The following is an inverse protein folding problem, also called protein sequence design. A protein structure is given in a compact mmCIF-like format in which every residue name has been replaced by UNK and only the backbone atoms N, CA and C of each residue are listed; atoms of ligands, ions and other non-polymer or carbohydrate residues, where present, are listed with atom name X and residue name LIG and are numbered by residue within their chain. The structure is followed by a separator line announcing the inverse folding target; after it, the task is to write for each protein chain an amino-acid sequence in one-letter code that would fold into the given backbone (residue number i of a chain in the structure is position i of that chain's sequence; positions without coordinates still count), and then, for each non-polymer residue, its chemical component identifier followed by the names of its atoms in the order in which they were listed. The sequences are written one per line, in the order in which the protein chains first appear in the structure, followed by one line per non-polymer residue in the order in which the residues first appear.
data_IF_819144608069
#
_entry.id   IF_819144608069
#
_cell.length_a   1.000
_cell.length_b   1.000
_cell.length_c   1.000
_cell.angle_alpha   90.00
_cell.angle_beta   90.00
_cell.angle_gamma   90.00
#
_symmetry.space_group_name_H-M   'P 1'
#
loop_
_entity.id
_entity.type
_entity.pdbx_description
1 polymer ?
#
# COMPACT_ATOMS: atom_id res chain seq x y z
N UNK A 1 -16.98 -5.99 7.42
CA UNK A 1 -17.00 -4.12 7.03
C UNK A 1 -16.74 -3.47 8.08
N UNK A 2 -16.12 -2.36 7.70
CA UNK A 2 -15.31 -1.35 7.78
C UNK A 2 -16.60 -0.68 8.78
N UNK A 3 -16.36 -0.88 10.14
CA UNK A 3 -17.40 0.44 11.08
C UNK A 3 -17.06 1.66 11.28
N UNK A 4 -17.32 2.63 10.88
CA UNK A 4 -16.85 3.94 11.47
C UNK A 4 -17.50 4.30 12.34
N UNK A 5 -18.24 3.63 13.48
CA UNK A 5 -18.06 3.49 14.80
C UNK A 5 -16.94 3.49 15.68
N UNK A 6 -15.80 2.85 14.84
CA UNK A 6 -14.49 2.67 15.48
C UNK A 6 -13.73 3.21 15.79
N UNK A 7 -14.35 4.88 15.48
CA UNK A 7 -13.44 5.82 15.24
C UNK A 7 -14.06 7.01 15.49
N UNK A 8 -15.43 6.86 16.25
CA UNK A 8 -16.18 8.45 16.55
C UNK A 8 -15.70 9.01 17.74
N UNK A 9 -14.77 8.54 18.51
CA UNK A 9 -14.62 9.10 19.65
C UNK A 9 -13.02 9.44 19.45
N UNK A 10 -12.34 9.64 17.86
CA UNK A 10 -11.26 10.12 17.71
C UNK A 10 -11.04 11.11 16.87
N UNK A 11 -10.44 12.30 17.79
CA UNK A 11 -10.51 13.06 17.12
C UNK A 11 -9.77 13.48 16.13
N UNK A 12 -9.75 13.98 14.39
CA UNK A 12 -9.16 13.94 13.36
C UNK A 12 -8.44 15.61 14.01
N UNK A 13 -6.94 15.08 13.73
CA UNK A 13 -5.97 16.41 13.46
C UNK A 13 -5.82 15.98 12.27
N UNK A 14 -5.10 17.94 11.76
CA UNK A 14 -4.56 18.17 10.70
C UNK A 14 -2.90 18.79 11.00
N UNK A 15 -2.41 17.75 10.08
CA UNK A 15 -0.95 18.13 10.23
C UNK A 15 -0.76 18.53 8.82
N UNK A 16 -0.35 19.92 8.46
CA UNK A 16 0.88 19.87 6.87
C UNK A 16 2.41 20.38 7.41
N UNK A 17 2.82 19.33 7.37
CA UNK A 17 4.18 18.77 7.90
C UNK A 17 4.08 17.75 8.22
N UNK A 18 5.47 17.40 9.85
CA UNK A 18 6.19 16.54 10.59
C UNK A 18 5.05 15.99 11.50
N UNK A 19 5.43 14.66 11.47
CA UNK A 19 4.90 13.88 12.87
C UNK A 19 5.42 14.69 13.95
N UNK A 20 4.29 14.70 14.81
CA UNK A 20 4.54 14.94 16.31
C UNK A 20 6.01 14.16 17.01
N UNK A 21 6.85 14.85 18.13
CA UNK A 21 8.19 14.20 18.40
C UNK A 21 8.10 13.20 18.49
N UNK A 22 9.33 11.79 18.58
CA UNK A 22 9.32 10.38 18.65
C UNK A 22 9.22 9.82 19.57
N UNK A 23 8.92 10.45 20.87
CA UNK A 23 8.58 9.83 22.09
C UNK A 23 7.10 9.84 21.76
N UNK A 24 6.07 10.61 21.02
CA UNK A 24 4.36 10.75 20.85
C UNK A 24 4.36 10.08 20.11
N UNK A 25 4.81 9.62 18.98
CA UNK A 25 4.47 8.72 17.92
C UNK A 25 4.56 7.50 18.37
N UNK A 26 5.90 7.24 19.17
CA UNK A 26 6.20 6.12 19.68
C UNK A 26 4.91 5.36 20.79
N UNK A 27 4.48 6.61 21.62
CA UNK A 27 3.44 6.26 22.53
C UNK A 27 2.00 5.83 21.31
N UNK A 28 1.84 6.84 20.62
CA UNK A 28 0.46 6.19 19.81
C UNK A 28 0.33 5.41 18.83
N UNK A 29 1.56 4.89 18.41
CA UNK A 29 1.56 3.47 17.72
C UNK A 29 1.35 2.24 18.63
N UNK A 30 2.18 2.28 20.07
CA UNK A 30 1.97 1.22 20.71
C UNK A 30 0.50 1.00 21.27
N UNK A 31 -0.46 2.30 21.79
CA UNK A 31 -1.94 2.21 22.04
C UNK A 31 -2.75 2.25 20.63
N UNK A 32 -2.29 2.16 19.57
CA UNK A 32 -3.19 1.84 18.53
C UNK A 32 -2.66 0.25 18.13
N UNK A 33 -2.07 -0.20 18.28
CA UNK A 33 -1.62 -1.61 18.55
C UNK A 33 -2.43 -2.17 19.87
N UNK A 34 -2.35 -1.59 21.31
CA UNK A 34 -2.89 -2.03 22.51
C UNK A 34 -4.63 -2.26 21.60
N UNK A 35 -5.27 -1.20 21.42
CA UNK A 35 -6.64 -1.14 21.52
C UNK A 35 -7.18 -1.98 20.02
N UNK A 36 -6.45 -2.07 19.32
CA UNK A 36 -7.17 -3.36 18.65
C UNK A 36 -6.43 -5.40 18.18
N UNK A 37 -5.39 -5.08 19.18
CA UNK A 37 -5.07 -6.34 19.54
C UNK A 37 -6.13 -7.63 19.93
N UNK A 38 -7.40 -7.40 20.54
CA UNK A 38 -7.94 -8.29 21.07
C UNK A 38 -8.98 -7.73 20.10
N UNK A 39 -9.06 -7.41 18.94
CA UNK A 39 -10.21 -7.58 17.67
C UNK A 39 -10.13 -8.72 16.77
N UNK A 40 -11.52 -10.03 16.87
CA UNK A 40 -11.32 -11.21 16.53
C UNK A 40 -12.01 -11.58 14.90
N UNK A 41 -12.62 -10.41 14.58
CA UNK A 41 -13.70 -10.46 13.43
C UNK A 41 -12.60 -10.96 12.25
N UNK A 42 -13.19 -11.23 11.12
CA UNK A 42 -12.93 -12.09 10.05
C UNK A 42 -12.31 -13.70 10.15
N UNK A 43 -11.61 -14.15 8.94
CA UNK A 43 -11.47 -15.34 8.47
C UNK A 43 -10.12 -15.31 8.27
N UNK A 44 -8.86 -16.37 8.07
CA UNK A 44 -8.06 -16.10 7.46
C UNK A 44 -7.70 -16.59 6.03
N UNK A 45 -7.05 -16.49 5.03
CA UNK A 45 -7.42 -16.61 3.70
C UNK A 45 -6.93 -17.83 3.93
N UNK A 46 -8.25 -18.98 3.06
CA UNK A 46 -7.39 -20.66 3.05
C UNK A 46 -7.26 -20.80 1.55
N UNK A 47 -8.02 -20.29 0.47
CA UNK A 47 -7.90 -21.06 -0.67
C UNK A 47 -6.21 -20.97 -1.30
N UNK A 48 -5.35 -20.48 -0.54
CA UNK A 48 -4.03 -21.03 -0.99
C UNK A 48 -3.57 -21.40 0.43
N UNK A 49 -3.22 -23.00 0.46
CA UNK A 49 -3.19 -23.95 1.78
C UNK A 49 -2.24 -23.14 2.46
N UNK A 50 -0.85 -22.66 2.57
CA UNK A 50 0.37 -22.21 3.38
C UNK A 50 -0.31 -21.34 4.61
N UNK A 51 -1.31 -20.27 3.62
CA UNK A 51 -1.99 -19.39 4.16
C UNK A 51 -2.52 -19.67 5.46
N UNK A 52 -3.53 -20.67 5.89
CA UNK A 52 -4.71 -21.64 6.00
C UNK A 52 -3.31 -21.61 7.44
N UNK A 53 -2.57 -21.84 7.63
CA UNK A 53 -1.60 -22.26 8.51
C UNK A 53 -1.03 -21.14 9.27
N UNK A 54 -0.94 -19.92 8.98
CA UNK A 54 -0.59 -18.88 9.73
C UNK A 54 -1.68 -18.49 11.13
N UNK A 55 -0.80 -18.43 12.19
CA UNK A 55 -1.25 -17.74 13.66
C UNK A 55 -2.47 -16.49 13.59
N UNK A 56 -3.89 -17.19 13.84
CA UNK A 56 -4.78 -15.77 13.31
C UNK A 56 -4.68 -14.73 14.68
N UNK A 57 -3.34 -15.11 15.97
CA UNK A 57 -3.71 -14.04 16.64
C UNK A 57 -2.23 -13.22 16.02
N UNK A 58 -1.39 -13.42 15.55
CA UNK A 58 -0.44 -12.35 14.71
C UNK A 58 -1.06 -11.14 14.51
N UNK A 59 -0.66 -9.96 15.05
CA UNK A 59 -0.83 -8.69 14.99
C UNK A 59 0.50 -7.50 14.92
N UNK A 60 1.20 -7.03 14.19
CA UNK A 60 1.83 -6.22 13.99
C UNK A 60 1.46 -4.86 13.78
N UNK A 61 2.52 -3.73 14.33
CA UNK A 61 2.08 -2.66 13.30
C UNK A 61 3.67 -1.98 13.59
N UNK A 62 3.82 -1.30 12.19
CA UNK A 62 4.91 -0.45 12.05
C UNK A 62 4.65 1.51 11.38
N UNK A 63 5.26 2.13 11.80
CA UNK A 63 5.28 3.73 11.33
C UNK A 63 7.07 4.17 11.29
N UNK A 64 7.09 4.50 9.79
CA UNK A 64 8.17 5.47 9.89
C UNK A 64 7.82 6.67 8.78
N UNK A 65 8.86 7.91 9.46
CA UNK A 65 8.65 8.75 9.12
C UNK A 65 9.62 9.27 7.81
N UNK A 66 9.43 10.20 6.94
CA UNK A 66 10.79 9.89 5.90
C UNK A 66 11.99 10.86 6.33
N UNK A 67 12.14 11.39 7.48
CA UNK A 67 13.28 10.89 8.28
C UNK A 67 14.04 10.24 9.15
N UNK A 68 13.36 9.38 8.61
CA UNK A 68 13.87 7.38 8.98
C UNK A 68 13.55 6.88 10.86
N UNK A 69 12.87 7.57 11.23
CA UNK A 69 12.10 7.80 12.70
C UNK A 69 11.22 6.63 12.58
N UNK A 70 11.54 5.76 13.26
CA UNK A 70 10.33 4.02 13.14
C UNK A 70 10.59 4.01 14.16
N UNK A 71 9.04 3.26 14.04
CA UNK A 71 7.95 2.85 15.54
C UNK A 71 7.91 1.61 15.25
N UNK A 72 8.15 0.63 15.86
CA UNK A 72 7.55 -1.00 15.67
C UNK A 72 6.22 -1.31 17.30
N UNK A 73 5.46 -2.11 16.71
CA UNK A 73 4.84 -2.56 17.56
C UNK A 73 4.22 -4.05 17.92
N UNK A 74 4.31 -4.92 18.62
CA UNK A 74 3.90 -6.14 18.24
C UNK A 74 4.68 -7.24 17.46
N UNK A 75 4.02 -8.44 16.30
CA UNK A 75 4.48 -8.76 15.78
C UNK A 75 5.50 -8.03 14.51
N UNK A 76 5.28 -7.12 14.36
CA UNK A 76 5.73 -5.84 13.41
C UNK A 76 6.79 -6.39 12.01
N UNK A 77 7.95 -7.78 12.86
CA UNK A 77 8.71 -7.94 12.59
C UNK A 77 8.92 -9.66 12.07
N UNK A 78 7.46 -10.11 12.31
CA UNK A 78 6.94 -11.27 11.67
C UNK A 78 6.61 -11.46 9.86
N UNK A 79 7.73 -12.36 9.20
CA UNK A 79 8.08 -12.64 8.09
C UNK A 79 6.63 -12.97 7.48
N UNK A 80 6.22 -12.41 6.67
CA UNK A 80 4.81 -12.99 5.54
C UNK A 80 4.76 -12.53 4.39
N UNK A 81 4.19 -13.24 3.21
CA UNK A 81 4.15 -13.09 2.16
C UNK A 81 3.75 -11.89 1.67
N UNK A 82 4.56 -11.23 0.34
CA UNK A 82 3.85 -9.68 0.52
C UNK A 82 2.74 -9.59 -0.34
N UNK A 83 2.33 -10.73 -1.31
CA UNK A 83 1.13 -10.67 -2.36
C UNK A 83 0.81 -9.61 -2.87
N UNK A 84 -0.69 -8.96 -3.19
CA UNK A 84 -0.62 -8.26 -3.84
C UNK A 84 0.07 -6.26 -3.36
N UNK A 85 0.34 -6.83 -2.48
CA UNK A 85 1.21 -5.18 -2.09
C UNK A 85 2.02 -4.88 -2.69
N UNK A 86 2.62 -6.04 -3.56
CA UNK A 86 3.92 -5.74 -4.43
C UNK A 86 3.61 -4.95 -5.94
N UNK A 87 2.41 -5.39 -5.87
CA UNK A 87 1.64 -4.59 -7.55
C UNK A 87 2.16 -2.95 -7.62
N UNK A 88 2.21 -2.36 -6.42
CA UNK A 88 2.09 -0.40 -6.63
C UNK A 88 3.97 -0.50 -6.47
N UNK A 89 4.46 -1.25 -5.89
CA UNK A 89 6.12 -1.07 -6.13
C UNK A 89 6.19 -1.21 -7.62
N UNK A 90 6.08 -2.71 -8.64
CA UNK A 90 6.33 -3.07 -9.45
C UNK A 90 5.42 -2.20 -10.46
N UNK A 91 4.54 -1.61 -10.27
CA UNK A 91 3.93 -0.57 -11.18
C UNK A 91 4.74 1.06 -10.75
N UNK A 92 5.21 1.43 -10.00
CA UNK A 92 6.16 2.23 -9.82
C UNK A 92 7.85 1.55 -10.48
N UNK A 93 8.06 0.87 -10.57
CA UNK A 93 9.68 0.43 -11.34
C UNK A 93 9.23 0.59 -12.54
N UNK A 94 7.69 0.38 -13.27
CA UNK A 94 7.06 0.19 -14.30
C UNK A 94 7.35 1.76 -15.41
N UNK A 95 6.91 2.50 -14.78
CA UNK A 95 6.93 4.15 -15.22
C UNK A 95 8.26 4.22 -15.36
N UNK A 96 9.04 4.38 -14.27
CA UNK A 96 10.43 4.47 -14.03
C UNK A 96 11.07 4.47 -15.20
N UNK A 97 11.15 3.10 -15.41
CA UNK A 97 11.68 2.45 -16.96
C UNK A 97 10.90 2.78 -18.14
N UNK A 98 9.73 2.94 -18.22
CA UNK A 98 9.26 3.69 -20.04
C UNK A 98 8.33 4.44 -19.81
N UNK A 99 8.15 5.60 -18.44
CA UNK A 99 7.22 6.56 -18.45
C UNK A 99 6.08 6.17 -18.45
N UNK A 100 5.19 7.42 -17.57
CA UNK A 100 3.77 7.42 -17.62
C UNK A 100 2.97 6.92 -18.27
N UNK A 101 3.08 8.04 -19.88
CA UNK A 101 1.98 8.10 -20.79
C UNK A 101 2.03 6.41 -20.97
N UNK A 102 3.47 5.63 -21.42
CA UNK A 102 3.41 4.64 -22.06
C UNK A 102 2.66 3.30 -20.99
N UNK A 103 3.06 3.51 -19.87
CA UNK A 103 2.03 2.33 -19.25
C UNK A 103 0.72 2.58 -18.83
N UNK A 104 0.46 3.92 -18.58
CA UNK A 104 -0.64 4.04 -18.52
C UNK A 104 -1.57 3.41 -20.07
N UNK A 105 -1.31 3.91 -20.86
CA UNK A 105 -2.02 3.32 -22.38
C UNK A 105 -1.86 1.57 -22.53
N UNK A 106 -1.15 0.80 -21.33
CA UNK A 106 -1.17 -0.45 -21.73
C UNK A 106 -1.79 -0.77 -20.17
N UNK A 107 -1.74 -0.38 -19.12
CA UNK A 107 -2.35 -1.17 -17.67
C UNK A 107 -3.71 0.21 -17.36
N UNK A 108 -3.82 1.44 -18.10
CA UNK A 108 -4.75 2.15 -17.13
C UNK A 108 -4.46 2.66 -15.45
N UNK A 109 -5.11 3.58 -15.01
CA UNK A 109 -5.53 4.37 -13.92
C UNK A 109 -7.09 4.13 -13.39
N UNK A 110 -8.00 3.46 -13.69
CA UNK A 110 -8.71 3.53 -13.80
C UNK A 110 -9.88 2.19 -13.04
N UNK A 111 -10.66 2.85 -12.17
CA UNK A 111 -11.37 1.34 -11.57
C UNK A 111 -12.48 0.68 -12.73
N UNK A 112 -12.08 -0.62 -12.28
CA UNK A 112 -13.32 -1.63 -12.75
C UNK A 112 -14.77 -1.75 -12.55
N UNK A 113 -14.70 -1.49 -10.98
CA UNK A 113 -16.19 -1.58 -10.35
C UNK A 113 -16.44 -3.32 -10.24
N UNK A 114 -15.33 -4.04 -10.12
CA UNK A 114 -15.81 -5.36 -10.23
C UNK A 114 -14.17 -6.06 -9.67
N UNK A 115 -14.40 -7.00 -9.09
CA UNK A 115 -13.96 -8.07 -8.46
C UNK A 115 -12.15 -7.92 -8.59
N UNK A 116 -10.86 -7.80 -7.85
CA UNK A 116 -9.77 -7.91 -8.38
C UNK A 116 -9.28 -8.76 -9.51
N UNK A 117 -10.03 -9.86 -9.42
CA UNK A 117 -9.65 -11.43 -10.53
C UNK A 117 -10.40 -11.37 -11.34
N UNK A 118 -11.14 -9.92 -11.70
CA UNK A 118 -12.37 -10.50 -12.56
C UNK A 118 -11.69 -10.47 -14.36
N UNK A 119 -12.51 -11.48 -15.06
CA UNK A 119 -11.90 -11.51 -16.46
C UNK A 119 -13.17 -11.07 -17.05
N UNK A 120 -14.50 -10.96 -16.45
CA UNK A 120 -15.68 -9.71 -17.21
C UNK A 120 -14.78 -8.47 -16.84
N UNK A 121 -14.22 -7.89 -16.09
CA UNK A 121 -13.58 -6.47 -16.48
C UNK A 121 -12.67 -7.07 -17.54
N UNK A 122 -12.16 -7.77 -17.76
CA UNK A 122 -10.96 -7.54 -19.26
C UNK A 122 -12.03 -7.64 -20.40
N UNK A 123 -12.97 -8.26 -20.51
CA UNK A 123 -13.86 -8.60 -21.53
C UNK A 123 -14.69 -7.44 -21.98
N UNK A 124 -15.16 -6.71 -20.76
CA UNK A 124 -15.85 -5.77 -21.18
C UNK A 124 -15.15 -4.37 -20.81
N UNK A 125 -14.25 -4.35 -21.37
CA UNK A 125 -12.79 -3.54 -21.87
C UNK A 125 -12.36 -4.02 -22.88
N UNK A 126 -12.44 -4.54 -23.75
CA UNK A 126 -12.02 -5.20 -25.30
C UNK A 126 -10.29 -5.72 -24.87
N UNK A 127 -10.10 -6.32 -23.60
CA UNK A 127 -8.90 -6.73 -23.04
C UNK A 127 -7.75 -5.90 -22.25
N UNK A 128 -8.41 -4.59 -21.59
CA UNK A 128 -7.91 -3.33 -21.08
C UNK A 128 -7.89 -3.80 -19.65
N UNK A 129 -6.66 -3.72 -18.91
CA UNK A 129 -6.73 -4.49 -17.81
C UNK A 129 -7.34 -3.11 -16.65
N UNK A 130 -7.04 -2.26 -17.52
CA UNK A 130 -7.96 -0.39 -16.71
C UNK A 130 -7.03 -0.21 -15.41
N UNK A 131 -6.47 -0.92 -14.44
CA UNK A 131 -5.42 -0.59 -13.37
C UNK A 131 -4.50 -1.35 -13.23
N UNK A 132 -3.27 -1.02 -12.71
CA UNK A 132 -2.35 -2.10 -11.89
C UNK A 132 -2.91 -3.17 -10.61
N UNK A 133 -3.99 -2.73 -10.29
CA UNK A 133 -4.07 -2.91 -8.77
C UNK A 133 -5.18 -4.13 -9.09
N UNK A 134 -5.57 -4.22 -10.21
CA UNK A 134 -6.36 -5.77 -10.50
C UNK A 134 -5.35 -6.75 -10.95
N UNK A 135 -5.57 -8.00 -10.71
CA UNK A 135 -4.59 -9.10 -11.75
C UNK A 135 -4.33 -8.92 -12.75
N UNK A 136 -5.76 -8.68 -13.68
CA UNK A 136 -4.74 -8.32 -14.87
C UNK A 136 -4.11 -7.35 -15.22
N UNK A 137 -4.13 -6.21 -14.76
CA UNK A 137 -2.91 -5.01 -14.45
C UNK A 137 -1.56 -5.45 -14.09
N UNK A 138 -1.67 -5.97 -13.21
CA UNK A 138 -0.58 -6.88 -12.21
C UNK A 138 0.45 -7.40 -12.80
N UNK A 139 -0.66 -8.11 -13.78
CA UNK A 139 0.25 -9.61 -14.70
C UNK A 139 0.75 -8.44 -16.03
N UNK A 140 0.15 -7.81 -16.84
CA UNK A 140 0.39 -6.96 -17.40
C UNK A 140 1.58 -5.55 -17.16
N UNK A 141 1.14 -5.28 -15.55
CA UNK A 141 2.78 -4.57 -15.41
C UNK A 141 4.00 -5.30 -15.35
N UNK A 142 3.67 -6.29 -14.60
CA UNK A 142 4.73 -7.56 -14.61
C UNK A 142 5.58 -8.18 -16.29
N UNK A 143 4.85 -7.71 -16.81
CA UNK A 143 5.89 -7.83 -18.55
C UNK A 143 6.24 -6.86 -19.22
N UNK A 144 5.99 -5.80 -18.42
CA UNK A 144 6.96 -4.71 -18.37
C UNK A 144 8.42 -4.40 -17.92
N UNK A 145 8.20 -5.28 -17.05
CA UNK A 145 9.86 -5.13 -16.59
C UNK A 145 11.07 -5.88 -17.38
N UNK A 146 12.11 -5.04 -17.18
CA UNK A 146 13.06 -5.03 -18.04
C UNK A 146 13.48 -6.92 -18.09
N UNK A 147 14.31 -7.05 -19.11
CA UNK A 147 14.42 -8.77 -19.43
C UNK A 147 14.41 -8.97 -20.10
N UNK A 148 15.36 -9.75 -20.84
CA UNK A 148 15.07 -10.38 -22.14
C UNK A 148 14.89 -12.43 -22.13
N UNK A 149 14.94 -12.81 -20.62
CA UNK A 149 14.33 -13.92 -20.25
C UNK A 149 13.24 -13.61 -19.04
N UNK A 150 12.39 -14.49 -18.61
CA UNK A 150 11.48 -14.50 -17.44
C UNK A 150 12.50 -14.57 -16.60
N UNK A 151 13.72 -15.03 -16.27
CA UNK A 151 14.89 -15.49 -15.28
C UNK A 151 15.64 -13.77 -14.76
N UNK A 152 15.42 -13.14 -15.86
CA UNK A 152 16.14 -11.48 -15.88
C UNK A 152 15.26 -10.53 -15.11
N UNK A 153 13.82 -10.44 -15.89
CA UNK A 153 13.02 -9.92 -15.10
C UNK A 153 12.59 -10.41 -14.12
N UNK A 154 12.40 -11.72 -13.90
CA UNK A 154 12.16 -11.87 -12.00
C UNK A 154 13.55 -11.16 -11.03
N UNK A 155 14.80 -11.35 -11.34
CA UNK A 155 16.03 -10.64 -10.76
C UNK A 155 15.78 -9.07 -10.81
N UNK A 156 14.98 -8.51 -12.25
CA UNK A 156 14.61 -6.95 -11.74
C UNK A 156 13.69 -6.43 -10.74
N UNK A 157 12.99 -7.45 -10.51
CA UNK A 157 11.43 -7.39 -10.29
C UNK A 157 12.24 -7.50 -8.87
N UNK A 158 12.53 -8.38 -8.05
CA UNK A 158 13.18 -8.66 -6.85
C UNK A 158 14.24 -7.91 -6.75
N UNK A 159 15.17 -7.11 -7.47
CA UNK A 159 16.05 -6.36 -6.95
C UNK A 159 15.15 -4.60 -6.87
N UNK A 160 14.44 -4.29 -7.67
CA UNK A 160 13.48 -2.90 -7.15
C UNK A 160 12.98 -2.92 -5.91
N UNK A 161 11.98 -4.46 -5.66
CA UNK A 161 11.22 -4.25 -4.39
C UNK A 161 12.26 -4.36 -3.11
N UNK A 162 13.32 -4.99 -3.30
CA UNK A 162 14.61 -4.86 -2.40
C UNK A 162 15.09 -3.72 -2.47
N UNK A 163 15.39 -2.47 -3.40
CA UNK A 163 15.52 -1.35 -3.27
C UNK A 163 14.53 -0.26 -2.45
N UNK A 164 12.88 -0.70 -2.87
CA UNK A 164 11.98 -0.05 -1.98
C UNK A 164 12.19 -0.32 -0.51
N UNK A 165 12.58 -1.93 -0.33
CA UNK A 165 12.56 -2.30 1.35
C UNK A 165 14.00 -2.15 2.47
N UNK A 166 14.77 -1.59 1.16
CA UNK A 166 15.99 -0.82 2.03
C UNK A 166 17.27 -2.26 2.19
N UNK A 167 16.32 -3.85 2.22
CA UNK A 167 17.70 -4.38 2.38
C UNK A 167 16.92 -5.73 1.26
N UNK A 168 17.84 -6.44 1.09
CA UNK A 168 17.59 -7.90 0.00
C UNK A 168 16.27 -8.26 0.35
N UNK A 169 15.34 -8.99 -0.10
CA UNK A 169 14.00 -9.60 -0.27
C UNK A 169 14.43 -11.22 -0.65
N UNK A 170 13.59 -11.92 -0.10
CA UNK A 170 13.82 -13.57 -0.20
C UNK A 170 12.59 -14.25 -1.06
N UNK A 171 12.62 -15.04 -1.61
CA UNK A 171 11.72 -15.82 -2.31
C UNK A 171 11.69 -16.67 -1.19
N UNK A 172 10.39 -16.70 -0.84
CA UNK A 172 9.53 -17.98 -0.17
C UNK A 172 9.20 -19.12 -0.69
N UNK A 173 10.29 -20.25 -0.61
CA UNK A 173 10.13 -21.58 -1.70
C UNK A 173 8.50 -21.67 -1.46
N UNK A 174 8.12 -22.24 -0.09
CA UNK A 174 6.77 -22.85 -0.21
C UNK A 174 5.39 -22.16 -0.20
N UNK A 175 5.59 -20.95 0.00
CA UNK A 175 4.38 -19.89 -0.40
C UNK A 175 4.34 -19.86 -2.33
N UNK A 176 5.35 -19.94 -2.80
CA UNK A 176 5.65 -20.06 -4.16
C UNK A 176 5.12 -21.31 -4.91
N UNK A 177 5.67 -22.18 -4.00
CA UNK A 177 5.18 -23.60 -4.85
C UNK A 177 3.48 -24.05 -4.35
N UNK A 178 3.08 -23.55 -3.56
CA UNK A 178 1.32 -23.17 -3.36
C UNK A 178 0.77 -22.61 -4.22
N UNK A 179 1.69 -21.18 -4.20
CA UNK A 179 0.56 -20.47 -5.16
C UNK A 179 0.39 -21.05 -7.03
N UNK A 180 2.04 -21.43 -6.90
CA UNK A 180 2.05 -21.76 -8.52
C UNK A 180 1.11 -23.23 -9.04
N UNK A 181 0.67 -23.54 -8.11
CA UNK A 181 -0.05 -25.31 -7.65
C UNK A 181 -1.84 -24.66 -8.53
N UNK A 182 -2.11 -23.53 -7.82
CA UNK A 182 -3.46 -23.08 -7.87
C UNK A 182 -3.77 -21.62 -8.64
N UNK A 183 -2.91 -21.28 -9.13
CA UNK A 183 -2.83 -20.30 -9.81
C UNK A 183 -3.59 -19.79 -11.45
N UNK A 184 -4.54 -21.03 -11.34
CA UNK A 184 -4.99 -21.29 -13.15
C UNK A 184 -6.02 -19.97 -12.82
N UNK A 185 -6.72 -19.03 -12.49
CA UNK A 185 -7.17 -17.97 -12.76
C UNK A 185 -6.06 -16.69 -13.19
N UNK A 186 -4.83 -16.92 -12.82
CA UNK A 186 -3.90 -15.94 -13.00
C UNK A 186 -3.82 -16.70 -14.44
N UNK A 187 -3.53 -18.01 -14.75
CA UNK A 187 -2.87 -18.33 -16.10
C UNK A 187 -3.90 -17.85 -17.05
N UNK A 188 -5.02 -18.04 -16.89
CA UNK A 188 -6.12 -17.76 -17.93
C UNK A 188 -6.34 -15.89 -17.93
N UNK A 189 -5.97 -15.44 -17.31
CA UNK A 189 -5.88 -14.03 -17.26
C UNK A 189 -4.56 -13.50 -18.25
N UNK A 190 -3.25 -14.05 -17.93
CA UNK A 190 -2.22 -14.04 -18.64
C UNK A 190 -2.88 -14.44 -20.66
N UNK A 191 -3.56 -15.24 -20.60
CA UNK A 191 -3.24 -15.87 -22.25
C UNK A 191 -4.42 -14.91 -22.51
N UNK A 192 -5.48 -14.78 -21.99
CA UNK A 192 -6.72 -13.79 -22.43
C UNK A 192 -6.14 -12.36 -22.79
N UNK A 193 -5.34 -11.54 -21.71
CA UNK A 193 -4.33 -10.38 -21.84
C UNK A 193 -3.90 -10.86 -23.53
N UNK A 194 -3.27 -11.61 -23.76
CA UNK A 194 -2.29 -12.27 -24.61
C UNK A 194 -3.54 -12.26 -25.99
N UNK A 195 -4.51 -13.25 -26.13
CA UNK A 195 -5.49 -12.95 -27.55
C UNK A 195 -5.60 -11.51 -27.98
N UNK A 196 -6.07 -10.17 -26.41
CA UNK A 196 -6.03 -9.34 -27.23
C UNK A 196 -4.58 -8.51 -27.58
N UNK A 197 -3.76 -8.98 -27.47
CA UNK A 197 -2.83 -8.27 -28.03
C UNK A 197 -2.08 -7.28 -26.45
N UNK A 198 -2.73 -7.84 -25.20
CA UNK A 198 -2.30 -6.65 -24.23
C UNK A 198 -1.42 -7.30 -23.54
N UNK A 199 -0.46 -8.46 -23.93
CA UNK A 199 1.05 -8.84 -23.38
C UNK A 199 1.55 -9.51 -23.86
N UNK A 200 2.75 -8.93 -23.76
CA UNK A 200 3.97 -9.26 -25.07
C UNK A 200 4.88 -10.32 -24.02
N UNK A 201 5.59 -11.39 -24.69
CA UNK A 201 6.32 -12.64 -24.12
C UNK A 201 5.14 -14.13 -23.92
N UNK A 202 5.69 -14.64 -23.53
CA UNK A 202 5.05 -15.94 -23.37
C UNK A 202 3.81 -15.90 -21.97
N UNK A 203 2.93 -15.95 -22.00
CA UNK A 203 1.73 -15.70 -20.45
C UNK A 203 2.30 -16.60 -19.32
N UNK A 204 2.62 -17.96 -19.84
CA UNK A 204 2.97 -18.56 -18.56
C UNK A 204 4.07 -18.49 -18.08
N UNK A 205 5.10 -18.09 -18.60
CA UNK A 205 6.33 -17.19 -18.16
C UNK A 205 6.32 -15.86 -17.62
N UNK A 206 5.23 -14.74 -17.79
CA UNK A 206 5.21 -13.63 -16.98
C UNK A 206 4.26 -13.80 -15.72
N UNK A 207 3.14 -15.09 -15.92
CA UNK A 207 2.60 -15.24 -15.00
C UNK A 207 3.42 -15.83 -13.48
N UNK A 208 4.29 -16.50 -14.27
CA UNK A 208 5.73 -17.35 -13.16
C UNK A 208 6.13 -16.15 -12.67
N UNK A 209 6.62 -15.12 -13.12
CA UNK A 209 7.47 -13.90 -12.72
C UNK A 209 6.53 -13.03 -11.79
N UNK A 210 5.31 -13.07 -11.95
CA UNK A 210 4.31 -12.39 -11.04
C UNK A 210 3.84 -13.50 -9.91
N UNK A 211 3.65 -14.72 -10.03
CA UNK A 211 3.91 -15.80 -9.44
C UNK A 211 5.06 -15.17 -8.27
N UNK A 212 6.22 -15.55 -8.41
CA UNK A 212 7.58 -15.07 -7.52
C UNK A 212 7.41 -14.13 -6.77
N UNK A 213 6.90 -13.33 -7.35
CA UNK A 213 6.83 -11.43 -7.03
C UNK A 213 5.89 -11.47 -5.80
N UNK A 214 4.84 -12.45 -5.88
CA UNK A 214 3.70 -12.43 -4.97
C UNK A 214 4.46 -12.86 -3.49
N UNK A 215 5.61 -14.24 -3.67
CA UNK A 215 6.07 -14.87 -2.83
C UNK A 215 7.16 -14.20 -2.15
N UNK A 216 7.40 -13.33 -2.42
CA UNK A 216 8.70 -12.25 -1.81
C UNK A 216 8.01 -12.11 -0.54
N UNK A 217 9.00 -12.46 0.62
CA UNK A 217 9.21 -12.40 2.24
C UNK A 217 9.31 -11.20 2.64
N UNK A 218 8.69 -10.15 3.58
CA UNK A 218 8.45 -9.28 4.23
C UNK A 218 7.78 -8.83 5.51
N UNK A 219 8.25 -7.86 6.15
CA UNK A 219 7.70 -7.73 7.63
C UNK A 219 6.58 -6.66 7.67
N UNK A 220 6.09 -5.95 8.68
CA UNK A 220 5.15 -4.87 8.49
C UNK A 220 6.38 -3.59 8.54
N UNK A 221 7.41 -3.89 9.10
CA UNK A 221 8.53 -2.68 8.86
C UNK A 221 9.01 -2.86 7.81
N UNK A 222 8.90 -3.54 6.62
CA UNK A 222 9.81 -3.48 5.41
C UNK A 222 8.56 -2.75 4.69
N UNK A 223 7.43 -3.18 4.98
CA UNK A 223 6.09 -1.93 3.89
C UNK A 223 6.04 -0.98 4.56
N UNK A 224 6.22 -0.31 5.99
CA UNK A 224 6.44 1.14 6.07
C UNK A 224 7.66 1.31 5.14
N UNK A 225 9.01 0.42 5.54
CA UNK A 225 10.08 1.45 4.56
C UNK A 225 9.58 1.88 3.64
N UNK A 226 9.26 0.77 2.38
CA UNK A 226 9.04 0.45 1.47
C UNK A 226 7.74 1.42 0.74
N UNK A 227 6.76 2.07 1.61
CA UNK A 227 5.84 2.94 1.80
C UNK A 227 6.13 4.85 2.20
N UNK A 228 7.12 4.66 2.94
CA UNK A 228 7.73 5.65 3.01
C UNK A 228 9.09 6.12 1.94
N UNK A 229 9.37 5.02 1.27
CA UNK A 229 10.14 5.64 -0.03
C UNK A 229 9.36 5.98 -0.74
N UNK A 230 8.08 6.00 -0.86
CA UNK A 230 7.00 6.52 -2.07
C UNK A 230 6.74 7.66 -1.13
N UNK A 231 6.44 8.02 0.27
CA UNK A 231 6.39 9.35 0.50
C UNK A 231 6.83 10.30 0.54
N UNK A 232 8.85 10.08 0.48
CA UNK A 232 9.75 10.37 0.10
C UNK A 232 10.03 11.07 -1.25
N UNK A 233 9.51 10.75 -2.02
CA UNK A 233 9.78 11.16 -3.30
C UNK A 233 10.80 10.23 -4.31
N UNK A 234 10.64 9.30 -3.59
CA UNK A 234 11.40 7.85 -4.17
C UNK A 234 12.69 7.42 -3.71
N UNK A 235 12.90 8.20 -2.10
CA UNK A 235 14.36 7.88 -1.76
C UNK A 235 13.87 7.16 -0.84
N UNK A 236 14.66 5.92 -0.35
CA UNK A 236 14.29 5.40 0.85
C UNK A 236 15.31 5.63 1.83
N UNK A 237 14.17 6.03 2.98
CA UNK A 237 14.35 6.27 4.33
C UNK A 237 15.49 5.87 4.93
N UNK A 238 16.15 5.05 5.16
CA UNK A 238 16.54 3.95 5.80
C UNK A 238 18.27 3.99 5.00
N UNK A 239 18.31 3.68 3.49
CA UNK A 239 19.43 3.70 2.93
C UNK A 239 20.41 5.58 2.43
N UNK A 240 19.16 5.83 1.98
CA UNK A 240 19.16 7.20 1.51
C UNK A 240 19.43 6.95 0.09
N UNK A 241 19.16 6.24 -0.53
CA UNK A 241 19.23 5.69 -1.73
C UNK A 241 17.81 5.77 -2.93
N UNK A 242 17.98 7.06 -4.03
CA UNK A 242 17.04 7.21 -4.46
C UNK A 242 16.83 5.55 -5.40
N UNK A 243 15.33 5.23 -5.28
CA UNK A 243 14.86 4.08 -5.97
C UNK A 243 14.28 4.49 -7.21
N UNK A 244 12.77 5.70 -7.35
CA UNK A 244 12.14 6.21 -8.16
C UNK A 244 12.31 7.55 -8.09
N UNK A 245 12.12 8.39 -9.27
CA UNK A 245 11.89 10.18 -9.28
C UNK A 245 10.37 10.11 -8.44
N UNK A 246 10.55 11.58 -8.17
CA UNK A 246 8.90 12.31 -7.19
C UNK A 246 7.54 12.44 -8.30
N UNK A 247 7.64 12.59 -9.28
CA UNK A 247 7.00 12.24 -10.25
C UNK A 247 6.59 10.38 -10.35
N UNK A 248 6.92 9.56 -10.41
CA UNK A 248 6.71 8.46 -10.07
C UNK A 248 5.86 7.70 -9.26
N UNK A 249 6.71 8.58 -8.51
CA UNK A 249 5.38 8.24 -6.69
C UNK A 249 4.07 8.96 -6.71
N UNK A 250 4.41 10.37 -7.10
CA UNK A 250 3.20 11.01 -7.67
C UNK A 250 1.87 9.77 -8.52
N UNK A 251 2.63 9.17 -9.34
CA UNK A 251 1.98 8.60 -10.22
C UNK A 251 1.01 7.35 -9.96
N UNK A 252 2.02 6.89 -9.20
CA UNK A 252 1.37 5.16 -8.22
C UNK A 252 0.48 5.72 -6.91
N UNK A 253 0.97 7.24 -6.30
CA UNK A 253 0.11 7.37 -4.99
C UNK A 253 -1.26 7.57 -5.42
N UNK A 254 -1.28 8.45 -6.45
CA UNK A 254 -2.55 8.36 -6.86
C UNK A 254 -3.38 6.77 -7.50
N UNK A 255 -2.72 6.46 -7.93
CA UNK A 255 -3.44 5.15 -8.30
C UNK A 255 -4.01 4.42 -7.57
N UNK A 256 -3.04 4.41 -6.42
CA UNK A 256 -3.07 3.13 -5.35
C UNK A 256 -4.33 3.62 -4.18
N UNK A 257 -4.91 4.97 -4.42
CA UNK A 257 -5.38 5.83 -3.49
C UNK A 257 -6.98 5.27 -4.39
N UNK A 258 -7.02 4.87 -5.46
CA UNK A 258 -8.18 4.77 -5.80
C UNK A 258 -8.88 3.29 -5.97
N UNK A 259 -7.55 2.30 -5.72
CA UNK A 259 -7.48 1.23 -6.64
C UNK A 259 -6.99 -0.18 -5.97
N UNK A 260 -6.29 0.52 -4.54
CA UNK A 260 -5.67 -0.27 -3.73
C UNK A 260 -6.03 -1.04 -2.73
N UNK A 261 -6.95 -0.99 -2.42
CA UNK A 261 -8.10 -2.40 -1.37
C UNK A 261 -9.52 -2.77 -2.11
N UNK A 262 -9.13 -3.08 -3.03
CA UNK A 262 -9.96 -4.23 -3.67
C UNK A 262 -11.16 -3.26 -4.30
N UNK A 263 -12.52 -3.67 -3.97
CA UNK A 263 -13.90 -3.22 -4.06
C UNK A 263 -14.53 -2.56 -2.94
N UNK A 264 -13.18 -2.29 -1.56
CA UNK A 264 -13.24 -1.37 -0.84
C UNK A 264 -12.56 -0.08 -0.92
N UNK A 265 -12.06 0.17 -1.54
CA UNK A 265 -10.77 1.35 -2.45
C UNK A 265 -11.17 2.80 -1.87
N UNK A 266 -13.19 2.57 -2.11
CA UNK A 266 -13.87 3.80 -2.35
C UNK A 266 -13.93 4.58 -0.41
N UNK A 267 -14.21 3.25 -0.37
CA UNK A 267 -14.74 3.21 1.64
C UNK A 267 -13.35 3.69 2.24
N UNK A 268 -12.46 3.06 1.82
CA UNK A 268 -11.00 3.16 2.28
C UNK A 268 -10.93 4.75 2.70
N UNK A 269 -10.66 5.40 1.09
CA UNK A 269 -10.20 6.77 1.03
C UNK A 269 -11.25 7.53 1.58
N UNK A 270 -12.41 7.44 1.14
CA UNK A 270 -13.69 8.25 2.43
C UNK A 270 -13.00 8.38 3.90
N UNK A 271 -12.77 7.19 4.47
CA UNK A 271 -12.89 7.22 5.83
C UNK A 271 -11.43 7.76 6.36
N UNK A 272 -10.46 7.02 5.77
CA UNK A 272 -8.78 7.05 6.25
C UNK A 272 -8.39 8.10 5.48
N UNK A 273 -8.71 8.38 4.14
CA UNK A 273 -7.92 9.27 3.35
C UNK A 273 -6.55 9.35 2.74
N UNK A 274 -6.06 8.07 2.65
CA UNK A 274 -4.55 7.75 2.59
C UNK A 274 -4.29 6.44 1.09
N UNK A 275 -3.80 7.06 0.27
CA UNK A 275 -2.88 5.80 -0.54
C UNK A 275 -2.53 4.51 -0.02
N UNK A 276 -3.37 3.22 0.04
CA UNK A 276 -3.20 2.27 0.70
C UNK A 276 -3.23 1.34 -0.05
N UNK A 277 -2.12 0.29 -0.12
CA UNK A 277 -2.60 -1.34 -0.65
C UNK A 277 -2.76 -2.38 -0.04
N UNK A 278 -3.23 -3.47 0.36
CA UNK A 278 -3.63 -4.61 1.53
C UNK A 278 -3.44 -6.01 -0.05
N UNK A 279 -2.62 -6.74 0.85
CA UNK A 279 -2.82 -8.18 0.54
C UNK A 279 -2.94 -9.37 1.37
N UNK A 280 -3.74 -10.28 0.74
CA UNK A 280 -4.20 -11.31 1.57
C UNK A 280 -3.59 -12.73 2.37
N UNK A 281 -1.92 -12.01 2.52
CA UNK A 281 -1.75 -12.72 3.27
C UNK A 281 -2.02 -11.95 5.05
N UNK A 282 -2.74 -10.45 4.86
CA UNK A 282 -3.20 -10.04 6.34
C UNK A 282 -2.08 -8.57 5.84
N UNK A 283 -0.97 -8.01 5.35
CA UNK A 283 -0.26 -6.85 5.38
C UNK A 283 -1.20 -5.87 4.49
N UNK A 284 -1.09 -4.49 5.20
CA UNK A 284 -1.54 -3.25 4.37
C UNK A 284 -0.35 -2.29 4.79
N UNK A 285 -0.09 -1.48 3.57
CA UNK A 285 1.02 -0.37 3.47
C UNK A 285 0.04 0.70 3.47
N UNK A 286 0.01 2.01 3.90
CA UNK A 286 -0.45 3.27 3.99
C UNK A 286 0.28 4.32 3.66
N UNK A 287 0.53 4.83 2.85
CA UNK A 287 1.58 5.85 2.45
C UNK A 287 0.68 7.80 2.53
N UNK A 288 1.40 8.32 3.69
CA UNK A 288 1.25 9.73 3.94
C UNK A 288 2.57 10.33 3.19
N UNK A 289 2.03 10.92 2.02
CA UNK A 289 3.16 11.93 1.14
C UNK A 289 3.63 12.82 2.14
N UNK A 290 5.42 13.29 2.20
CA UNK A 290 6.15 14.36 3.35
C UNK A 290 5.97 13.74 4.59
N UNK A 291 5.30 13.30 4.62
CA UNK A 291 5.29 12.67 5.94
C UNK A 291 5.84 11.62 6.44
N UNK A 292 5.55 10.04 6.03
CA UNK A 292 6.05 8.86 6.20
C UNK A 292 5.19 7.63 5.38
N UNK A 293 4.60 6.29 5.94
CA UNK A 293 4.14 5.04 5.98
C UNK A 293 3.57 4.82 6.90
N UNK A 294 2.15 4.11 7.44
CA UNK A 294 1.89 3.40 7.87
C UNK A 294 1.48 1.46 7.26
N UNK A 295 2.11 0.60 8.15
CA UNK A 295 2.18 -0.69 7.85
C UNK A 295 1.43 -1.74 8.54
N UNK A 296 0.74 -2.42 8.74
CA UNK A 296 0.28 -3.69 9.14
C UNK A 296 0.18 -4.71 9.06
N UNK A 297 0.24 -5.88 10.06
CA UNK A 297 0.03 -7.51 9.31
C UNK A 297 -0.87 -7.94 10.36
N UNK A 298 -1.92 -8.51 9.85
CA UNK A 298 -2.90 -9.19 10.23
C UNK A 298 -3.57 -10.13 9.79
N UNK A 299 -3.54 -11.46 10.05
CA UNK A 299 -4.09 -12.53 8.80
C UNK A 299 -5.32 -12.60 8.92
N UNK A 300 -6.33 -11.98 9.64
CA UNK A 300 -7.89 -11.97 9.64
C UNK A 300 -8.55 -10.91 8.90
N UNK A 301 -9.02 -11.63 7.76
CA UNK A 301 -9.92 -10.94 6.54
C UNK A 301 -10.78 -10.48 6.75
N UNK A 302 -11.60 -9.31 6.57
CA UNK A 302 -12.89 -9.66 6.01
C UNK A 302 -13.18 -9.76 4.48
N UNK A 303 -14.84 -9.57 3.89
CA UNK A 303 -15.22 -10.22 3.17
C UNK A 303 -14.65 -9.75 1.35
N UNK A 304 -13.76 -8.53 1.50
CA UNK A 304 -13.18 -7.97 1.05
C UNK A 304 -11.50 -8.24 0.63
N UNK A 305 -11.28 -9.09 1.29
CA UNK A 305 -9.80 -9.57 1.88
C UNK A 305 -8.84 -8.70 2.08
N UNK A 306 -9.41 -7.65 3.32
CA UNK A 306 -8.64 -6.90 3.78
C UNK A 306 -8.54 -6.92 5.18
N UNK A 307 -7.30 -6.50 6.07
CA UNK A 307 -6.59 -7.39 7.29
C UNK A 307 -7.92 -6.38 8.21
N UNK A 308 -8.54 -7.06 8.75
CA UNK A 308 -9.30 -6.21 10.04
C UNK A 308 -8.79 -5.45 11.07
N UNK A 309 -7.68 -5.91 12.01
CA UNK A 309 -6.68 -5.07 12.79
C UNK A 309 -6.11 -4.03 11.96
N UNK A 310 -5.64 -4.52 11.33
CA UNK A 310 -4.50 -3.65 9.86
C UNK A 310 -5.52 -2.17 10.01
N UNK A 311 -6.63 -2.21 9.17
CA UNK A 311 -7.46 -1.02 8.96
C UNK A 311 -8.19 -0.28 10.16
N UNK A 312 -8.13 -1.20 10.42
CA UNK A 312 -8.92 -0.32 12.07
C UNK A 312 -7.43 0.27 12.79
N UNK A 313 -6.12 0.02 13.07
CA UNK A 313 -5.24 0.33 13.15
C UNK A 313 -4.62 1.29 12.43
N UNK A 314 -4.57 1.66 11.81
CA UNK A 314 -3.86 2.53 10.45
C UNK A 314 -5.50 3.67 10.14
N UNK A 315 -6.43 3.02 10.86
CA UNK A 315 -7.48 4.51 10.50
C UNK A 315 -7.35 5.01 11.92
N UNK A 316 -7.09 4.75 12.75
CA UNK A 316 -7.06 5.20 14.71
C UNK A 316 -5.41 6.32 13.86
N UNK A 317 -4.16 5.69 13.67
CA UNK A 317 -3.51 6.53 13.60
C UNK A 317 -3.18 7.67 12.31
N UNK A 318 -4.11 7.27 11.55
CA UNK A 318 -4.95 8.49 10.19
C UNK A 318 -5.03 9.74 11.15
N UNK A 319 -6.06 9.16 11.94
CA UNK A 319 -6.59 10.58 12.43
C UNK A 319 -5.95 11.13 13.62
N UNK A 320 -5.26 10.30 14.45
CA UNK A 320 -4.93 10.69 15.49
C UNK A 320 -3.09 11.70 15.11
N UNK A 321 -2.51 11.06 14.28
CA UNK A 321 -1.13 11.30 13.27
C UNK A 321 -1.56 12.43 12.55
N UNK A 322 -3.15 12.87 12.06
CA UNK A 322 -2.80 13.49 11.18
C UNK A 322 -3.08 13.53 9.95
N UNK A 323 -2.70 12.17 9.44
CA UNK A 323 -2.20 11.83 7.83
C UNK A 323 -3.34 12.20 6.96
N UNK A 324 -4.14 11.94 6.97
CA UNK A 324 -5.30 12.28 5.98
C UNK A 324 -4.61 13.28 5.14
N UNK A 325 -4.74 12.94 3.85
CA UNK A 325 -5.13 13.80 3.03
C UNK A 325 -5.94 14.99 3.04
N UNK A 326 -7.12 14.55 2.95
CA UNK A 326 -8.10 14.84 2.65
C UNK A 326 -8.58 15.88 3.93
N UNK A 327 -8.38 16.04 4.62
CA UNK A 327 -8.61 16.87 6.50
C UNK A 327 -8.51 17.93 6.51
N UNK A 328 -9.39 19.08 6.89
CA UNK A 328 -9.08 20.03 6.65
C UNK A 328 -9.44 20.79 8.05
N UNK A 329 -8.97 21.98 8.56
CA UNK A 329 -9.68 22.50 9.37
C UNK A 329 -9.85 23.86 9.47
N UNK A 330 -10.51 25.05 10.15
CA UNK A 330 -10.70 26.39 9.94
C UNK A 330 -9.18 26.67 10.02
N UNK A 331 -8.29 28.11 9.56
CA UNK A 331 -7.70 28.76 9.08
C UNK A 331 -7.33 29.06 10.76
N UNK A 332 -6.45 28.93 11.63
CA UNK A 332 -6.37 29.77 12.97
C UNK A 332 -6.15 31.09 12.43
N UNK A 333 -6.77 32.06 12.47
CA UNK A 333 -6.87 33.70 12.50
C UNK A 333 -5.77 33.76 13.87
N UNK A 334 -4.62 33.92 13.74
CA UNK A 334 -3.59 35.31 14.85
C UNK A 334 -5.01 36.15 15.30
N UNK A 335 -5.22 36.26 16.27
CA UNK A 335 -5.62 37.33 16.56
C UNK A 335 -5.04 38.79 16.31
N UNK A 336 -5.01 39.63 15.99
CA UNK A 336 -4.35 40.63 15.62
C UNK A 336 -4.11 41.28 16.65
N UNK A 337 -3.07 41.61 17.63
CA UNK A 337 -3.18 42.24 18.55
C UNK A 337 -2.47 43.45 17.69
N UNK A 338 -4.06 44.73 17.83
CA UNK A 338 -3.58 45.86 17.32
C UNK A 338 -5.45 46.33 18.04
N UNK A 339 -5.43 46.26 19.38
CA UNK A 339 -6.33 47.34 19.80
C UNK A 339 -5.28 48.43 19.91
N UNK A 340 -5.88 49.57 19.30
CA UNK A 340 -5.47 51.13 19.54
C UNK A 340 -5.27 51.64 21.23
N UNK A 341 -4.24 52.26 21.31
CA UNK A 341 -4.20 52.60 23.01
C UNK A 341 -5.18 53.83 23.06
N UNK A 342 -5.55 53.42 23.95
CA UNK A 342 -6.47 55.17 24.47
C UNK A 342 -5.69 56.32 24.30
N UNK A 343 -6.48 57.05 23.72
CA UNK A 343 -5.72 58.69 23.75
C UNK A 343 -5.22 58.73 25.01
N UNK A 344 -4.66 59.97 24.68
CA UNK A 344 -4.11 60.55 26.77
C UNK A 344 -5.20 61.85 26.40
N UNK A 345 -5.31 61.86 27.71
CA UNK A 345 -6.20 62.97 28.30
C UNK A 345 -5.49 64.13 28.19
N UNK A 346 -6.23 65.11 27.57
CA UNK A 346 -5.77 66.49 27.81
C UNK A 346 -6.07 67.20 28.96
N UNK A 347 -5.15 67.24 29.85
CA UNK A 347 -5.58 68.75 30.91
C UNK A 347 -5.66 69.83 30.30
N UNK A 348 -6.45 71.17 29.85
CA UNK A 348 -6.46 71.99 30.52
C UNK A 348 -7.25 73.04 29.54
#
# INVERSE_FOLDING_TARGET
MLDPAAWRDVPQEVSTGSLPGWDRVEEIVRDAHSRYRGERGGTVADYIPVLAEVDPELFGLAVIEVGGGLHDAGDALHPFSIQSISKMFVYALAIQEHGHERVRDIVGVNNTGLAFNSVVAVELNDGHPMNPMVNAGAIATTALMPGATAVEQWERVREGLSAFAGRPLSLDGVVYASEAQTNDRNRALGRLLRSYGRLSGDPDEVVDVYTRQCALSVTAHDLAVMGATLADGGVNPVTGERVVSEEVCRDTLAVVASTGLYERSGDWLFEIGLPAKSGVAGGIVAVAPGKGAVAGFSPRLDEAGNSIRSQMAIGYLSRVLGLNLFASAPARREASATAPSPAPQEQS
#
